data_IF_085771809124
#
_entry.id   IF_085771809124
#
_cell.length_a   1.000
_cell.length_b   1.000
_cell.length_c   1.000
_cell.angle_alpha   90.00
_cell.angle_beta   90.00
_cell.angle_gamma   90.00
#
_symmetry.space_group_name_H-M   'P 1'
#
loop_
_entity.id
_entity.type
_entity.pdbx_description
1 polymer ?
#
# COMPACT_ATOMS: atom_id res chain seq x y z
N UNK A 1 -10.86 5.46 1.75
CA UNK A 1 -12.13 4.78 1.68
C UNK A 1 -13.70 5.33 2.05
N UNK A 2 -14.43 4.90 1.72
CA UNK A 2 -16.26 5.22 2.83
C UNK A 2 -15.92 4.08 3.52
N UNK A 3 -15.39 2.99 3.04
CA UNK A 3 -15.49 1.68 4.21
C UNK A 3 -14.90 0.52 3.78
N UNK A 4 -15.07 -0.83 4.32
CA UNK A 4 -14.32 -2.24 4.36
C UNK A 4 -14.79 -3.16 2.98
N UNK A 5 -15.82 -2.68 2.47
CA UNK A 5 -16.57 -3.36 1.68
C UNK A 5 -16.49 -2.83 0.19
N UNK A 6 -15.75 -3.32 -0.78
CA UNK A 6 -15.54 -2.41 -2.40
C UNK A 6 -16.91 -2.64 -3.05
N UNK A 7 -17.84 -3.88 -2.87
CA UNK A 7 -19.05 -3.90 -3.66
C UNK A 7 -20.26 -2.83 -2.69
N UNK A 8 -20.03 -1.84 -2.04
CA UNK A 8 -20.73 -0.98 -1.48
C UNK A 8 -19.82 0.57 -1.05
N UNK A 9 -18.49 0.32 -1.20
CA UNK A 9 -18.16 1.37 -0.46
C UNK A 9 -16.79 1.85 -2.12
N UNK A 10 -16.40 3.19 -1.91
CA UNK A 10 -15.79 3.69 -3.15
C UNK A 10 -14.28 4.08 -2.46
N UNK A 11 -13.01 4.30 -3.23
CA UNK A 11 -11.75 5.25 -3.51
C UNK A 11 -12.23 6.52 -3.18
N UNK A 12 -11.80 7.29 -1.98
CA UNK A 12 -11.85 8.53 -1.82
C UNK A 12 -10.97 9.30 -2.04
N UNK A 13 -9.41 8.41 -1.60
CA UNK A 13 -8.25 9.34 -1.23
C UNK A 13 -6.99 8.30 -1.65
N UNK A 14 -5.86 8.30 -2.72
CA UNK A 14 -5.09 7.77 -3.06
C UNK A 14 -3.32 8.53 -2.40
N UNK A 15 -2.84 7.92 -2.16
CA UNK A 15 -1.30 8.33 -2.00
C UNK A 15 -0.38 7.15 -2.07
N UNK A 16 0.83 7.39 -2.61
CA UNK A 16 1.74 6.60 -2.87
C UNK A 16 2.93 6.86 -2.55
N UNK A 17 4.25 6.25 -2.10
CA UNK A 17 5.37 5.95 -2.20
C UNK A 17 6.14 5.13 -2.37
N UNK A 18 7.01 5.24 -3.04
CA UNK A 18 8.25 4.56 -3.48
C UNK A 18 9.53 4.24 -2.40
N UNK A 19 9.85 3.07 -2.14
CA UNK A 19 11.08 2.99 -1.02
C UNK A 19 11.89 2.17 -1.98
N UNK A 20 13.20 2.14 -1.37
CA UNK A 20 13.87 1.32 -1.69
C UNK A 20 14.02 0.31 -0.29
N UNK A 21 14.85 -0.70 -0.74
CA UNK A 21 14.78 -2.47 0.33
C UNK A 21 15.29 -1.75 1.35
N UNK A 22 16.40 -0.67 1.57
CA UNK A 22 15.94 0.32 3.40
C UNK A 22 14.86 0.84 3.46
N UNK A 23 14.45 1.05 3.12
CA UNK A 23 12.91 1.88 2.85
C UNK A 23 13.25 3.03 2.88
N UNK A 24 14.27 3.63 2.56
CA UNK A 24 14.46 5.00 2.32
C UNK A 24 13.19 5.50 1.46
N UNK A 25 12.38 6.77 1.61
CA UNK A 25 11.67 7.10 0.33
C UNK A 25 12.67 7.62 -0.43
N UNK A 26 12.70 6.90 -1.67
CA UNK A 26 12.91 7.24 -2.89
C UNK A 26 12.13 8.44 -3.88
N UNK A 27 10.86 8.47 -3.65
CA UNK A 27 10.12 9.31 -4.47
C UNK A 27 8.66 9.53 -3.81
N UNK A 28 8.18 10.45 -3.54
CA UNK A 28 6.58 10.67 -3.34
C UNK A 28 5.39 10.93 -4.60
N UNK A 29 4.97 9.94 -4.51
CA UNK A 29 3.86 10.16 -5.83
C UNK A 29 2.99 11.89 -5.23
N UNK A 30 2.10 11.83 -6.29
CA UNK A 30 0.63 12.77 -5.77
C UNK A 30 -0.13 12.15 -4.53
N UNK A 31 -0.85 12.87 -3.98
CA UNK A 31 -1.77 12.64 -2.73
C UNK A 31 -3.07 13.41 -3.35
N UNK A 32 -4.03 12.74 -3.91
CA UNK A 32 -5.02 12.44 -4.61
C UNK A 32 -6.57 12.33 -4.19
N UNK A 33 -7.44 13.49 -3.77
CA UNK A 33 -9.13 13.53 -3.49
C UNK A 33 -9.49 13.08 -4.22
N UNK A 34 -10.38 12.05 -4.16
CA UNK A 34 -11.15 11.59 -5.25
C UNK A 34 -12.36 11.92 -5.23
N UNK A 35 -13.57 12.49 -5.94
CA UNK A 35 -14.45 12.81 -5.97
C UNK A 35 -15.15 11.74 -5.38
N UNK A 36 -16.40 11.91 -4.64
CA UNK A 36 -17.68 11.11 -4.46
C UNK A 36 -18.65 11.46 -4.08
N UNK A 37 -20.09 10.99 -4.62
CA UNK A 37 -21.56 11.45 -4.84
C UNK A 37 -21.77 11.44 -3.68
N UNK A 38 -23.00 12.15 -2.54
CA UNK A 38 -23.54 12.10 -1.81
C UNK A 38 -24.20 11.13 -1.44
N UNK A 39 -24.81 10.22 -3.25
CA UNK A 39 -25.26 8.77 -2.40
C UNK A 39 -24.05 7.75 -1.85
N UNK A 40 -22.86 7.81 -2.93
CA UNK A 40 -21.82 6.75 -2.05
C UNK A 40 -21.31 7.76 -0.79
N UNK A 41 -21.17 8.64 -0.51
CA UNK A 41 -20.85 9.01 1.06
C UNK A 41 -21.88 8.54 1.94
N UNK A 42 -23.41 8.82 1.49
CA UNK A 42 -24.24 8.53 2.64
C UNK A 42 -24.37 6.76 3.13
N UNK A 43 -23.60 6.14 2.27
CA UNK A 43 -23.32 4.51 2.71
C UNK A 43 -21.71 4.10 3.47
N UNK A 44 -21.84 5.65 4.19
CA UNK A 44 -20.47 5.72 5.57
C UNK A 44 -21.29 5.49 6.83
N UNK A 45 -20.11 4.32 7.68
CA UNK A 45 -20.66 4.11 8.75
C UNK A 45 -20.43 5.77 9.54
N UNK A 46 -21.09 5.72 10.56
CA UNK A 46 -20.42 7.06 11.78
C UNK A 46 -19.15 7.35 11.77
N UNK A 47 -18.63 6.06 12.12
CA UNK A 47 -17.18 5.89 12.70
C UNK A 47 -16.06 6.78 11.36
N UNK A 48 -16.01 6.12 10.48
CA UNK A 48 -16.07 6.96 9.27
C UNK A 48 -16.40 8.29 8.47
N UNK A 49 -17.45 8.86 8.86
CA UNK A 49 -17.74 9.87 8.54
C UNK A 49 -17.06 11.00 9.78
N UNK A 50 -17.06 10.52 11.22
CA UNK A 50 -16.58 11.27 12.47
C UNK A 50 -14.98 11.42 11.62
N UNK A 51 -14.09 10.13 11.51
CA UNK A 51 -12.48 10.37 10.95
C UNK A 51 -12.52 11.32 9.73
N UNK A 52 -13.19 11.17 8.83
CA UNK A 52 -12.95 12.12 7.85
C UNK A 52 -13.66 13.01 8.02
N UNK A 53 -14.36 13.76 8.67
CA UNK A 53 -15.11 14.92 8.91
C UNK A 53 -13.52 15.46 10.12
N UNK A 54 -12.77 14.65 10.90
CA UNK A 54 -12.03 14.94 12.03
C UNK A 54 -10.77 15.81 10.83
N UNK A 55 -10.31 14.75 10.28
CA UNK A 55 -9.02 14.66 9.02
C UNK A 55 -9.34 16.33 8.03
N UNK A 56 -10.38 16.55 8.04
CA UNK A 56 -10.81 17.53 6.98
C UNK A 56 -11.02 16.97 5.31
N UNK A 57 -11.02 15.55 5.50
CA UNK A 57 -10.72 14.90 4.06
C UNK A 57 -12.67 15.19 3.34
N UNK A 58 -13.63 14.91 4.19
CA UNK A 58 -14.85 15.05 3.88
C UNK A 58 -14.93 16.07 3.26
N UNK A 59 -14.78 17.45 3.18
CA UNK A 59 -15.06 18.83 2.93
C UNK A 59 -14.57 18.50 1.49
N UNK A 60 -12.82 18.23 1.48
CA UNK A 60 -11.97 17.85 0.22
C UNK A 60 -13.11 17.28 -0.56
N UNK A 61 -13.36 15.59 -0.32
CA UNK A 61 -14.44 14.77 -1.09
C UNK A 61 -15.52 15.57 -1.56
N UNK A 62 -15.95 16.10 -1.39
CA UNK A 62 -17.10 16.47 -1.99
C UNK A 62 -16.66 18.50 -2.90
N UNK A 63 -15.59 18.79 -2.34
CA UNK A 63 -15.09 19.92 -2.99
C UNK A 63 -13.91 19.49 -4.31
N UNK A 64 -13.82 18.02 -4.45
CA UNK A 64 -13.00 17.39 -5.62
C UNK A 64 -13.83 17.20 -6.79
N UNK A 65 -13.31 17.15 -7.93
CA UNK A 65 -13.62 17.30 -9.33
C UNK A 65 -12.70 16.50 -10.16
N UNK A 66 -11.82 15.11 -8.99
CA UNK A 66 -11.01 14.46 -9.66
C UNK A 66 -11.86 13.06 -9.49
N UNK A 67 -11.60 12.35 -10.61
CA UNK A 67 -12.64 11.42 -11.15
C UNK A 67 -11.54 10.23 -10.43
N UNK A 68 -12.24 8.98 -10.35
CA UNK A 68 -11.32 7.53 -9.55
C UNK A 68 -10.18 7.35 -11.14
N UNK A 69 -10.75 7.63 -12.20
CA UNK A 69 -10.27 7.25 -13.30
C UNK A 69 -8.83 7.59 -13.36
N UNK A 70 -9.02 9.38 -13.50
CA UNK A 70 -8.06 10.03 -13.76
C UNK A 70 -6.77 9.75 -12.75
N UNK A 71 -7.52 9.28 -11.22
CA UNK A 71 -6.40 9.78 -10.15
C UNK A 71 -5.81 7.96 -10.08
N UNK A 72 -6.60 6.79 -10.39
CA UNK A 72 -6.17 6.13 -11.18
C UNK A 72 -4.50 6.32 -11.93
N UNK A 73 -5.29 6.69 -13.29
CA UNK A 73 -4.41 6.86 -14.06
C UNK A 73 -2.98 8.03 -13.60
N UNK A 74 -2.90 8.43 -13.06
CA UNK A 74 -1.76 9.40 -12.84
C UNK A 74 -1.11 8.80 -11.63
N UNK A 75 -1.66 7.54 -10.77
CA UNK A 75 -1.20 7.41 -9.52
C UNK A 75 -0.33 6.10 -10.37
N UNK A 76 -0.87 5.32 -11.31
CA UNK A 76 -0.09 3.94 -12.12
C UNK A 76 0.77 4.53 -13.24
N UNK A 77 1.09 5.89 -13.83
CA UNK A 77 1.77 6.53 -14.22
C UNK A 77 3.27 6.87 -13.38
N UNK A 78 2.89 7.40 -12.15
CA UNK A 78 3.86 7.86 -11.24
C UNK A 78 4.40 6.52 -10.98
N UNK A 79 3.36 4.96 -10.34
CA UNK A 79 4.33 3.76 -10.16
C UNK A 79 5.20 3.41 -11.32
N UNK A 80 4.72 3.75 -12.76
CA UNK A 80 5.51 3.29 -13.56
C UNK A 80 6.83 4.11 -14.34
N UNK A 81 7.32 5.13 -13.33
CA UNK A 81 8.27 6.02 -13.86
C UNK A 81 9.09 6.05 -13.23
N UNK A 82 9.09 4.75 -11.87
CA UNK A 82 10.01 4.55 -10.97
C UNK A 82 10.21 2.76 -10.87
N UNK A 83 9.13 2.28 -11.44
CA UNK A 83 9.19 0.73 -11.66
C UNK A 83 8.49 0.40 -12.87
N UNK A 84 9.16 0.42 -13.70
CA UNK A 84 8.38 0.36 -15.38
C UNK A 84 8.18 -1.31 -15.76
N UNK A 85 9.03 -2.01 -15.09
CA UNK A 85 8.29 -3.49 -14.91
C UNK A 85 7.44 -3.80 -14.29
N UNK A 86 6.11 -4.47 -15.15
CA UNK A 86 5.12 -4.75 -14.16
C UNK A 86 5.66 -6.09 -13.09
N UNK A 87 4.72 -6.68 -12.35
CA UNK A 87 5.01 -7.85 -11.27
C UNK A 87 6.51 -7.79 -10.64
N UNK A 88 6.96 -6.77 -10.78
CA UNK A 88 8.51 -7.04 -9.65
C UNK A 88 8.86 -6.54 -8.46
N UNK A 89 7.43 -5.61 -7.94
CA UNK A 89 7.77 -5.28 -6.71
C UNK A 89 6.25 -4.98 -6.20
N UNK A 90 6.16 -5.78 -4.46
CA UNK A 90 5.23 -5.88 -3.79
C UNK A 90 4.09 -4.88 -3.36
N UNK A 91 3.16 -4.11 -3.72
CA UNK A 91 2.53 -3.47 -2.02
C UNK A 91 2.47 -3.58 -1.11
N UNK A 92 3.64 -2.50 -0.33
CA UNK A 92 3.68 -2.51 1.08
C UNK A 92 2.80 -1.44 1.71
N UNK A 93 2.73 -1.43 3.06
CA UNK A 93 1.63 -0.95 3.87
C UNK A 93 0.85 -1.63 5.07
N UNK A 94 0.00 -1.09 5.81
CA UNK A 94 -0.70 -2.21 6.85
C UNK A 94 -2.28 -2.03 6.32
N UNK A 95 -2.31 -3.55 6.99
CA UNK A 95 -3.31 -4.16 6.72
C UNK A 95 -4.08 -4.29 5.19
N UNK A 96 -2.78 -4.30 4.43
CA UNK A 96 -3.04 -3.90 2.29
C UNK A 96 -3.57 -5.01 1.94
N UNK A 97 -4.14 -5.98 2.63
CA UNK A 97 -5.17 -6.82 2.11
C UNK A 97 -6.15 -5.89 1.37
N UNK A 98 -6.65 -5.14 2.43
CA UNK A 98 -8.20 -4.29 2.22
C UNK A 98 -7.88 -3.43 0.67
N UNK A 99 -6.51 -2.64 0.87
CA UNK A 99 -6.33 -2.07 0.07
C UNK A 99 -6.27 -2.79 -1.82
N UNK A 100 -5.51 -4.12 -1.29
CA UNK A 100 -5.75 -4.57 -3.08
C UNK A 100 -7.00 -5.38 -3.29
N UNK A 101 -8.15 -5.57 -2.54
CA UNK A 101 -9.59 -5.72 -2.36
C UNK A 101 -10.12 -4.11 -3.47
N UNK A 102 -9.95 -3.58 -2.96
CA UNK A 102 -10.24 -2.03 -3.88
C UNK A 102 -9.40 -1.76 -4.95
N UNK A 103 -8.42 -2.00 -4.79
CA UNK A 103 -7.37 -1.96 -6.04
C UNK A 103 -8.28 -3.11 -7.38
N UNK A 104 -8.23 -3.92 -7.01
CA UNK A 104 -9.02 -5.34 -8.17
C UNK A 104 -9.91 -4.94 -8.63
N UNK A 105 -10.76 -4.25 -7.69
CA UNK A 105 -12.32 -3.80 -8.03
C UNK A 105 -12.34 -2.53 -8.78
N UNK A 106 -11.28 -1.69 -8.59
CA UNK A 106 -11.67 -0.31 -9.49
C UNK A 106 -10.70 0.06 -10.06
N UNK A 107 -9.46 -0.49 -9.81
CA UNK A 107 -8.30 -0.25 -10.51
C UNK A 107 -7.19 -1.07 -11.15
N UNK A 108 -7.89 -2.14 -11.99
CA UNK A 108 -7.01 -3.65 -11.86
C UNK A 108 -5.65 -3.18 -12.74
N UNK A 109 -5.92 -2.12 -13.57
CA UNK A 109 -4.16 -1.84 -14.15
C UNK A 109 -3.19 -1.58 -12.91
N UNK A 110 -3.82 -0.89 -11.70
CA UNK A 110 -2.68 -0.78 -10.80
C UNK A 110 -2.04 -1.95 -10.04
N UNK A 111 -3.09 -2.66 -9.96
CA UNK A 111 -3.48 -4.13 -8.92
C UNK A 111 -2.51 -5.04 -10.32
N UNK A 112 -2.62 -5.19 -11.17
CA UNK A 112 -2.05 -5.95 -11.93
C UNK A 112 -0.34 -5.11 -12.55
N UNK A 113 0.02 -4.11 -12.43
CA UNK A 113 1.05 -3.70 -11.87
C UNK A 113 2.01 -4.05 -10.91
N UNK A 114 1.50 -4.34 -10.05
CA UNK A 114 1.93 -4.89 -8.19
C UNK A 114 2.29 -6.10 -8.92
N UNK A 115 2.75 -6.90 -7.94
CA UNK A 115 3.81 -8.25 -7.50
C UNK A 115 2.42 -8.50 -6.86
N UNK A 116 1.90 -10.27 -6.96
CA UNK A 116 1.05 -10.80 -6.04
C UNK A 116 1.58 -10.87 -4.78
N UNK A 117 2.75 -11.08 -3.99
CA UNK A 117 3.09 -11.16 -2.86
C UNK A 117 3.35 -9.49 -1.92
N UNK A 118 2.86 -9.20 -1.07
CA UNK A 118 2.76 -7.98 -0.68
C UNK A 118 3.43 -7.89 1.01
N UNK A 119 3.85 -6.99 1.85
CA UNK A 119 4.40 -6.72 2.74
C UNK A 119 3.59 -6.24 3.62
N UNK A 120 3.07 -7.22 4.69
CA UNK A 120 1.53 -6.21 5.31
C UNK A 120 2.83 -6.15 6.73
N UNK A 121 2.39 -4.70 7.00
CA UNK A 121 3.36 -4.30 8.04
C UNK A 121 2.29 -4.95 9.23
N UNK A 122 0.59 -4.83 9.15
CA UNK A 122 0.15 -5.19 10.22
C UNK A 122 0.19 -6.71 10.71
N UNK A 123 0.71 -7.39 10.01
CA UNK A 123 0.80 -8.85 9.69
C UNK A 123 2.60 -9.04 11.17
N UNK A 124 3.49 -8.14 10.29
CA UNK A 124 4.40 -8.30 11.22
C UNK A 124 4.57 -7.55 12.62
N UNK A 125 3.30 -6.50 12.92
CA UNK A 125 2.88 -5.96 14.08
C UNK A 125 2.56 -7.08 14.89
N UNK A 126 1.54 -7.81 14.70
CA UNK A 126 0.80 -8.95 14.90
C UNK A 126 1.71 -10.31 15.32
N UNK A 127 2.75 -10.43 14.82
CA UNK A 127 3.88 -11.43 15.26
C UNK A 127 4.97 -10.87 16.49
N UNK A 128 4.80 -9.74 16.10
CA UNK A 128 5.78 -8.68 17.30
C UNK A 128 5.40 -8.56 18.96
N UNK A 129 3.63 -7.83 18.50
CA UNK A 129 2.97 -8.80 19.70
C UNK A 129 2.78 -9.27 20.28
N UNK A 130 2.59 -10.73 19.50
CA UNK A 130 3.09 -12.03 20.18
C UNK A 130 4.36 -12.93 21.14
N UNK A 131 5.19 -12.41 19.95
CA UNK A 131 6.78 -13.34 20.58
C UNK A 131 7.81 -11.67 20.82
N UNK A 132 7.34 -10.39 21.00
CA UNK A 132 8.48 -9.68 21.53
C UNK A 132 7.48 -8.66 22.21
N UNK A 133 6.74 -8.74 22.78
CA UNK A 133 5.81 -7.86 23.20
C UNK A 133 6.41 -6.48 23.71
N UNK A 134 7.39 -6.43 24.66
CA UNK A 134 8.25 -5.44 24.96
C UNK A 134 8.93 -4.38 23.83
N UNK A 135 9.06 -5.32 22.81
CA UNK A 135 9.56 -3.94 21.59
C UNK A 135 8.32 -2.93 21.64
N UNK A 136 7.20 -3.72 21.53
CA UNK A 136 5.98 -2.56 21.25
C UNK A 136 6.00 -1.23 22.39
N UNK A 137 6.59 -1.35 23.61
CA UNK A 137 6.55 -0.35 24.40
C UNK A 137 8.02 1.23 23.86
N UNK A 138 8.37 0.77 23.00
CA UNK A 138 9.38 1.52 22.47
C UNK A 138 8.70 2.29 21.35
N UNK A 139 7.83 2.03 21.29
CA UNK A 139 7.29 2.27 19.65
C UNK A 139 7.14 4.05 19.78
N UNK A 140 7.21 4.90 18.83
CA UNK A 140 6.60 6.06 18.98
C UNK A 140 5.00 6.64 18.91
N UNK A 141 4.07 6.33 19.19
CA UNK A 141 3.02 6.64 18.98
C UNK A 141 2.62 7.83 18.20
N UNK A 142 1.83 6.85 16.71
CA UNK A 142 1.58 7.70 16.06
C UNK A 142 0.15 8.63 16.03
N UNK A 143 0.61 9.22 15.15
CA UNK A 143 -0.28 11.12 15.21
C UNK A 143 -1.61 10.86 14.90
N UNK A 144 -1.88 10.06 13.90
CA UNK A 144 -3.21 9.32 13.58
C UNK A 144 -4.06 10.48 12.70
N UNK A 145 -3.64 11.17 11.67
CA UNK A 145 -4.14 12.50 11.23
C UNK A 145 -5.06 11.36 10.36
N UNK A 146 -5.13 10.41 9.85
CA UNK A 146 -5.90 9.40 8.97
C UNK A 146 -6.53 10.15 7.57
N UNK A 147 -4.59 10.53 7.18
CA UNK A 147 -4.59 11.35 5.48
C UNK A 147 -3.71 9.69 5.22
N UNK A 148 -4.18 9.69 3.82
CA UNK A 148 -3.28 8.69 3.06
C UNK A 148 -1.93 8.65 3.06
N UNK A 149 -1.29 9.74 2.80
CA UNK A 149 0.09 9.89 2.77
C UNK A 149 0.64 10.01 4.18
N UNK A 150 0.03 10.71 5.12
CA UNK A 150 0.84 10.05 6.71
C UNK A 150 0.42 9.11 7.06
N UNK A 151 -0.24 8.38 6.47
CA UNK A 151 -0.79 7.00 7.10
C UNK A 151 0.40 5.89 6.31
N UNK A 152 0.49 6.21 5.29
CA UNK A 152 1.84 5.13 4.42
C UNK A 152 3.27 5.48 4.67
N UNK A 153 3.57 7.36 4.90
CA UNK A 153 4.85 7.80 5.94
C UNK A 153 5.04 6.89 7.39
N UNK A 154 4.31 6.87 7.77
CA UNK A 154 3.88 5.84 9.32
C UNK A 154 4.11 4.51 8.84
N UNK A 155 3.80 4.17 8.15
CA UNK A 155 4.01 2.58 7.75
C UNK A 155 5.44 2.15 7.21
N UNK A 156 5.92 2.97 6.79
CA UNK A 156 7.72 2.89 6.21
C UNK A 156 7.77 3.46 7.59
N UNK A 157 7.89 4.21 8.74
CA UNK A 157 8.44 4.68 9.57
C UNK A 157 8.10 3.20 10.88
N UNK A 158 7.19 2.37 10.96
CA UNK A 158 6.74 0.83 11.58
C UNK A 158 7.45 0.15 11.34
N UNK A 159 7.59 -0.26 9.87
CA UNK A 159 8.45 -1.49 9.11
C UNK A 159 9.47 -0.82 9.34
N UNK A 160 10.58 0.45 9.41
CA UNK A 160 11.80 0.48 9.75
C UNK A 160 11.68 -0.11 11.36
N UNK A 161 11.36 0.90 12.05
CA UNK A 161 11.29 0.40 13.55
C UNK A 161 11.47 -1.32 13.83
N UNK A 162 10.41 -2.29 13.38
CA UNK A 162 10.56 -3.67 13.49
C UNK A 162 11.61 -4.12 12.82
N UNK A 163 12.25 -3.87 11.23
CA UNK A 163 13.87 -4.22 10.84
C UNK A 163 14.73 -3.77 11.70
N UNK A 164 15.02 -2.72 12.41
CA UNK A 164 15.85 -2.42 13.78
C UNK A 164 15.93 -3.40 15.19
N UNK A 165 14.59 -3.60 15.32
CA UNK A 165 14.50 -3.86 16.54
C UNK A 165 14.47 -5.51 16.59
N UNK A 166 14.36 -6.31 15.64
CA UNK A 166 13.48 -7.50 15.69
C UNK A 166 14.16 -8.39 14.95
N UNK A 167 14.70 -8.11 13.49
CA UNK A 167 15.26 -8.57 12.23
C UNK A 167 16.90 -8.91 12.98
N UNK A 168 17.18 -9.73 13.11
CA UNK A 168 19.38 -9.67 12.72
C UNK A 168 19.18 -9.13 11.39
N UNK A 169 20.55 -8.48 11.68
CA UNK A 169 20.97 -7.76 10.79
C UNK A 169 21.85 -9.06 10.18
N UNK A 170 21.24 -9.22 8.92
CA UNK A 170 22.82 -9.93 8.27
C UNK A 170 24.20 -9.92 7.84
N UNK A 171 24.56 -9.99 9.22
CA UNK A 171 25.96 -9.98 9.11
C UNK A 171 26.30 -10.61 7.77
N UNK A 172 27.63 -9.67 7.22
CA UNK A 172 27.84 -9.55 5.68
C UNK A 172 28.54 -11.47 5.24
N UNK A 173 27.71 -11.84 5.12
CA UNK A 173 27.66 -13.58 4.30
C UNK A 173 28.08 -13.54 3.00
N UNK A 174 29.39 -13.57 2.77
CA UNK A 174 30.24 -13.55 1.23
C UNK A 174 28.60 -14.31 0.94
N UNK A 175 27.91 -13.10 -0.19
CA UNK A 175 27.10 -13.66 -1.30
C UNK A 175 27.35 -14.91 -2.57
N UNK A 176 26.54 -15.91 -2.16
CA UNK A 176 27.25 -16.90 -2.89
C UNK A 176 26.35 -16.39 -4.25
N UNK A 177 27.63 -16.47 -5.30
CA UNK A 177 27.30 -15.88 -6.74
C UNK A 177 26.01 -16.97 -7.41
N UNK A 178 26.29 -18.59 -6.84
CA UNK A 178 25.22 -19.23 -7.71
C UNK A 178 23.84 -19.36 -6.92
N UNK A 179 23.69 -18.19 -6.31
CA UNK A 179 22.19 -17.55 -6.06
C UNK A 179 21.65 -16.32 -6.71
N UNK A 180 21.28 -15.95 -7.99
CA UNK A 180 20.32 -15.20 -8.13
C UNK A 180 18.94 -15.22 -7.73
N UNK A 181 19.26 -13.88 -6.81
CA UNK A 181 17.60 -13.95 -5.76
C UNK A 181 16.71 -13.10 -6.80
N UNK A 182 17.11 -12.67 -8.07
CA UNK A 182 15.69 -12.18 -9.02
C UNK A 182 14.95 -13.40 -9.58
N UNK A 183 15.54 -14.47 -9.47
CA UNK A 183 14.78 -15.30 -10.08
C UNK A 183 13.94 -16.63 -9.71
N UNK A 184 12.73 -16.20 -9.26
CA UNK A 184 11.53 -16.97 -9.01
C UNK A 184 11.42 -17.79 -9.99
N UNK A 185 11.77 -19.40 -9.56
CA UNK A 185 11.21 -20.78 -11.05
C UNK A 185 9.99 -20.77 -11.04
N UNK A 186 8.56 -20.03 -10.35
CA UNK A 186 7.25 -20.27 -10.65
C UNK A 186 6.65 -19.19 -11.70
N UNK A 187 8.00 -18.10 -12.42
CA UNK A 187 7.58 -17.26 -13.16
C UNK A 187 7.82 -17.84 -14.65
N UNK A 188 8.05 -18.57 -15.12
CA UNK A 188 8.77 -19.44 -16.61
C UNK A 188 6.84 -19.11 -17.15
N UNK A 189 7.13 -18.53 -17.90
CA UNK A 189 5.91 -18.32 -18.73
C UNK A 189 5.70 -19.75 -19.78
N UNK A 190 4.74 -19.89 -19.74
CA UNK A 190 3.54 -21.32 -20.36
C UNK A 190 4.82 -21.20 -22.16
N UNK A 191 4.91 -21.98 -22.10
CA UNK A 191 5.51 -22.24 -23.57
C UNK A 191 4.05 -22.59 -24.04
N UNK A 192 4.18 -21.68 -25.90
CA UNK A 192 3.14 -21.77 -26.35
C UNK A 192 2.75 -23.25 -27.14
N UNK A 193 1.74 -24.19 -26.67
CA UNK A 193 1.44 -25.65 -27.49
C UNK A 193 1.83 -25.10 -28.47
N UNK A 194 2.47 -25.96 -29.65
CA UNK A 194 2.29 -26.26 -30.87
C UNK A 194 1.50 -27.33 -31.99
N UNK A 195 0.43 -25.81 -32.19
CA UNK A 195 -0.56 -26.85 -32.93
C UNK A 195 -0.06 -27.35 -33.97
N UNK A 196 -0.62 -28.81 -33.71
CA UNK A 196 -1.15 -29.65 -34.78
C UNK A 196 -2.57 -30.02 -34.80
#
# INVERSE_FOLDING_TARGET
MTGLEPARHVIVEIATLITDDELNIVAEGPDLVVHATEEQLAGMEQVVIDMHTRSGLLDQIRASTLTLEEAGAQTLAFIQQYVPQPRTVPLCGNSIGMDRRFLDAYLPDIENHLHYRSVDVSSVKELVRRWYPSVLGLRVQKQGTHRALDDIRESVAELRFYREHIFLRAESQPVDPAVDPAVDPAVAAPTPDAAQ
#
